data_IF_739183881671
#
_entry.id   IF_739183881671
#
_cell.length_a   1.000
_cell.length_b   1.000
_cell.length_c   1.000
_cell.angle_alpha   90.00
_cell.angle_beta   90.00
_cell.angle_gamma   90.00
#
_symmetry.space_group_name_H-M   'P 1'
#
loop_
_entity.id
_entity.type
_entity.pdbx_description
1 polymer ?
#
# COMPACT_ATOMS: atom_id res chain seq x y z
N UNK A 1 -25.20 23.54 36.93
CA UNK A 1 -24.07 23.36 36.68
C UNK A 1 -23.27 22.25 36.64
N UNK A 2 -23.40 21.26 35.44
CA UNK A 2 -22.04 20.22 35.53
C UNK A 2 -20.89 20.56 36.09
N UNK A 3 -20.03 19.76 36.66
CA UNK A 3 -18.68 20.31 37.25
C UNK A 3 -17.92 20.29 35.79
N UNK A 4 -17.46 21.13 35.21
CA UNK A 4 -16.39 20.61 34.52
C UNK A 4 -15.73 19.69 34.77
N UNK A 5 -15.52 18.29 33.98
CA UNK A 5 -15.04 17.71 34.71
C UNK A 5 -13.00 17.58 33.39
N UNK A 6 -12.58 17.73 34.59
CA UNK A 6 -11.01 18.11 33.62
C UNK A 6 -10.64 16.83 33.11
N UNK A 7 -10.27 16.53 31.73
CA UNK A 7 -9.57 15.33 31.18
C UNK A 7 -8.27 14.93 32.37
N UNK A 8 -8.26 13.83 32.56
CA UNK A 8 -7.43 13.37 32.84
C UNK A 8 -6.63 12.18 31.78
N UNK A 9 -5.54 12.50 31.09
CA UNK A 9 -4.83 11.59 30.54
C UNK A 9 -3.84 10.14 31.27
N UNK A 10 -3.65 9.48 30.82
CA UNK A 10 -2.89 7.93 31.02
C UNK A 10 -1.90 7.69 29.94
N UNK A 11 -0.63 7.06 30.28
CA UNK A 11 0.34 7.01 29.78
C UNK A 11 0.71 5.43 30.10
N UNK A 12 1.62 5.56 29.17
CA UNK A 12 2.54 3.91 29.29
C UNK A 12 3.46 4.45 30.76
N UNK A 13 3.67 2.74 31.38
CA UNK A 13 4.64 3.37 32.76
C UNK A 13 3.61 4.04 33.76
N UNK A 14 2.32 3.67 33.70
CA UNK A 14 1.73 4.93 34.89
C UNK A 14 1.77 5.93 34.83
N UNK A 15 2.26 6.52 34.04
CA UNK A 15 1.94 7.82 33.32
C UNK A 15 0.93 8.71 33.67
N UNK A 16 0.54 9.70 34.32
CA UNK A 16 -1.15 10.60 34.17
C UNK A 16 -0.29 12.07 34.25
N UNK A 17 -1.42 12.57 33.63
CA UNK A 17 -1.18 13.89 33.34
C UNK A 17 -3.32 14.15 33.61
N UNK A 18 -3.44 15.53 34.64
CA UNK A 18 -4.46 15.90 34.57
C UNK A 18 -4.35 17.22 33.97
N UNK A 19 -5.42 18.09 32.79
CA UNK A 19 -5.51 19.13 32.30
C UNK A 19 -6.29 20.15 32.46
N UNK A 20 -6.60 21.66 32.77
CA UNK A 20 -7.38 22.44 33.31
C UNK A 20 -8.27 22.57 31.42
N UNK A 21 -7.61 22.06 30.79
CA UNK A 21 -8.14 21.77 28.87
C UNK A 21 -8.14 20.86 28.43
N UNK A 22 -9.03 20.77 27.32
CA UNK A 22 -8.24 19.21 26.28
C UNK A 22 -7.02 19.98 25.50
N UNK A 23 -6.20 18.79 25.87
CA UNK A 23 -4.96 19.01 25.00
C UNK A 23 -4.57 18.59 23.40
N UNK A 24 -3.46 19.19 22.71
CA UNK A 24 -3.49 18.14 21.66
C UNK A 24 -2.86 16.74 21.85
N UNK A 25 -2.68 15.59 21.18
CA UNK A 25 -2.04 14.62 21.52
C UNK A 25 -0.18 14.85 21.65
N UNK A 26 0.18 15.92 20.81
CA UNK A 26 1.98 16.22 20.62
C UNK A 26 1.83 16.80 22.24
N UNK A 27 1.24 17.79 23.15
CA UNK A 27 1.49 18.04 24.25
C UNK A 27 0.95 16.91 25.38
N UNK A 28 0.36 16.33 25.13
CA UNK A 28 0.53 15.24 26.16
C UNK A 28 1.64 14.73 26.17
N UNK A 29 2.03 14.17 24.89
CA UNK A 29 3.39 13.57 24.75
C UNK A 29 4.57 13.80 24.82
N UNK A 30 4.63 15.17 24.84
CA UNK A 30 5.72 16.66 25.20
C UNK A 30 5.67 16.92 26.63
N UNK A 31 4.42 16.72 27.34
CA UNK A 31 4.52 16.73 29.22
C UNK A 31 5.44 15.42 29.42
N UNK A 32 5.07 14.03 29.06
CA UNK A 32 5.65 13.32 29.43
C UNK A 32 6.84 12.99 28.98
N UNK A 33 7.80 13.64 28.15
CA UNK A 33 9.38 13.04 27.68
C UNK A 33 8.82 12.57 26.35
N UNK A 34 7.85 11.96 25.92
CA UNK A 34 7.45 10.92 24.80
C UNK A 34 7.33 12.11 23.04
N UNK A 35 7.52 12.94 22.92
CA UNK A 35 7.61 13.43 21.70
C UNK A 35 8.70 13.23 20.60
N UNK A 36 9.59 12.85 21.37
CA UNK A 36 10.95 12.47 20.50
C UNK A 36 10.62 11.49 19.73
N UNK A 37 10.64 11.53 18.36
CA UNK A 37 10.31 10.06 17.26
C UNK A 37 8.75 10.05 17.40
N UNK A 38 8.13 10.60 17.89
CA UNK A 38 6.70 10.14 17.78
C UNK A 38 6.33 11.12 16.40
N UNK A 39 5.55 9.89 15.62
CA UNK A 39 5.04 10.70 14.55
C UNK A 39 3.29 10.79 14.38
N UNK A 40 2.91 10.32 15.28
CA UNK A 40 1.10 10.02 15.89
C UNK A 40 1.01 9.61 16.94
N UNK A 41 0.14 9.52 17.49
CA UNK A 41 -0.79 8.77 18.68
C UNK A 41 -2.00 7.86 18.32
N UNK A 42 -1.82 7.34 19.62
CA UNK A 42 -3.61 6.19 19.99
C UNK A 42 -3.77 7.10 20.96
N UNK A 43 -4.70 7.33 20.62
CA UNK A 43 -5.86 7.76 21.81
C UNK A 43 -6.98 6.86 22.32
N UNK A 44 -6.49 5.68 23.01
CA UNK A 44 -7.72 5.27 23.23
C UNK A 44 -8.04 3.41 22.18
N UNK A 45 -6.84 3.51 21.91
CA UNK A 45 -7.15 2.24 20.83
C UNK A 45 -7.23 2.95 19.33
N UNK A 46 -7.45 4.27 19.31
CA UNK A 46 -7.34 5.26 18.38
C UNK A 46 -6.56 5.65 17.78
N UNK A 47 -5.64 4.90 15.98
CA UNK A 47 -4.89 6.17 16.06
C UNK A 47 -5.16 7.56 15.45
N UNK A 48 -4.18 8.86 15.99
CA UNK A 48 -5.06 9.97 16.00
C UNK A 48 -3.78 11.15 15.25
N UNK A 49 -3.87 11.92 14.85
CA UNK A 49 -2.77 13.23 14.27
C UNK A 49 -2.21 13.77 15.71
N UNK A 50 -0.94 13.58 15.92
CA UNK A 50 -0.51 14.44 16.54
C UNK A 50 -0.60 16.28 16.88
N UNK A 51 -1.63 16.32 16.41
CA UNK A 51 -2.75 17.82 16.40
C UNK A 51 -3.66 17.99 16.43
N UNK A 52 -4.23 16.65 16.68
CA UNK A 52 -6.08 15.97 17.12
C UNK A 52 -5.78 16.87 18.72
N UNK A 53 -6.81 17.01 19.07
CA UNK A 53 -7.35 17.30 20.55
C UNK A 53 -8.18 16.54 20.95
N UNK A 54 -7.46 16.00 22.04
CA UNK A 54 -7.80 14.99 22.79
C UNK A 54 -8.80 15.33 24.19
N UNK A 55 -10.51 15.32 23.62
CA UNK A 55 -11.17 16.21 24.21
C UNK A 55 -11.80 15.15 25.72
N UNK A 56 -11.62 13.83 26.15
CA UNK A 56 -12.35 13.09 27.38
C UNK A 56 -10.74 12.78 27.59
N UNK A 57 -10.98 11.72 29.07
CA UNK A 57 -10.10 10.75 29.54
C UNK A 57 -9.82 10.03 28.35
N UNK A 58 -8.60 9.68 28.83
CA UNK A 58 -8.00 9.09 27.88
C UNK A 58 -7.20 8.38 28.06
N UNK A 59 -6.36 6.82 27.47
CA UNK A 59 -5.10 6.70 27.64
C UNK A 59 -4.44 6.67 26.53
N UNK A 60 -3.01 7.50 26.02
CA UNK A 60 -2.62 8.38 24.95
C UNK A 60 -0.98 7.42 24.85
N UNK A 61 -0.79 7.12 23.76
CA UNK A 61 0.48 5.84 23.60
C UNK A 61 1.12 7.01 22.26
N UNK A 62 2.39 7.42 22.50
CA UNK A 62 3.33 7.61 21.40
C UNK A 62 3.21 6.18 20.08
N UNK A 63 2.83 6.80 18.61
CA UNK A 63 3.41 6.05 17.43
C UNK A 63 4.84 6.32 17.45
N UNK A 64 6.08 5.85 17.40
CA UNK A 64 7.48 5.81 16.94
C UNK A 64 7.46 6.00 15.34
N UNK A 65 8.19 6.70 14.87
CA UNK A 65 8.36 6.32 13.36
C UNK A 65 8.95 4.68 12.90
N UNK A 66 10.04 4.81 13.88
CA UNK A 66 10.01 3.00 13.78
C UNK A 66 9.40 2.18 13.82
N UNK A 67 8.72 1.94 14.56
CA UNK A 67 7.09 1.19 14.52
C UNK A 67 6.77 0.81 13.31
N UNK A 68 6.12 -0.53 13.70
CA UNK A 68 5.25 -0.78 12.51
C UNK A 68 4.02 -0.54 12.06
N UNK A 69 3.29 0.09 12.73
CA UNK A 69 2.69 1.30 13.00
C UNK A 69 2.69 2.58 12.36
N UNK A 70 3.86 3.01 12.75
CA UNK A 70 4.72 4.26 12.43
C UNK A 70 5.03 3.96 10.75
N UNK A 71 5.60 3.01 10.52
CA UNK A 71 5.89 2.88 9.00
C UNK A 71 4.86 3.02 8.23
N UNK A 72 3.81 2.16 8.52
CA UNK A 72 2.75 2.34 7.78
C UNK A 72 2.17 3.72 7.51
N UNK A 73 2.18 4.72 8.87
CA UNK A 73 2.04 6.31 8.64
C UNK A 73 2.57 7.16 7.56
N UNK A 74 3.94 6.29 7.81
CA UNK A 74 5.42 7.18 6.93
C UNK A 74 5.08 6.57 5.89
N UNK A 75 4.76 5.76 5.39
CA UNK A 75 4.49 5.48 4.12
C UNK A 75 3.33 5.74 3.13
N UNK A 76 2.79 6.05 4.26
CA UNK A 76 1.03 6.68 3.48
C UNK A 76 1.05 8.21 3.20
N UNK A 77 2.39 8.44 3.91
CA UNK A 77 2.55 10.47 4.13
C UNK A 77 3.21 10.39 2.54
N UNK A 78 3.96 9.23 2.66
CA UNK A 78 4.76 9.71 1.25
C UNK A 78 4.50 9.43 0.12
N UNK A 79 3.59 8.67 -0.33
CA UNK A 79 2.36 8.15 -0.66
C UNK A 79 1.80 9.65 -1.44
N UNK A 80 1.22 10.30 -0.41
CA UNK A 80 1.09 11.95 -0.16
C UNK A 80 1.79 12.64 -1.25
N UNK A 81 3.37 12.44 -0.90
CA UNK A 81 4.45 13.02 -1.32
C UNK A 81 4.65 13.21 -2.78
N UNK A 82 4.35 11.63 -2.95
CA UNK A 82 4.81 10.89 -4.08
C UNK A 82 3.68 11.82 -5.13
N UNK A 83 2.63 11.87 -4.53
CA UNK A 83 1.22 12.92 -5.30
C UNK A 83 0.99 14.18 -5.88
N UNK A 84 1.63 14.31 -4.78
CA UNK A 84 1.95 16.09 -4.67
C UNK A 84 2.89 16.49 -5.92
N UNK A 85 4.25 15.37 -5.79
CA UNK A 85 5.55 15.82 -6.54
C UNK A 85 4.87 15.65 -8.29
N UNK A 86 3.98 14.21 -8.48
CA UNK A 86 3.35 13.86 -9.40
C UNK A 86 2.58 14.91 -10.22
N UNK A 87 1.81 15.86 -9.39
CA UNK A 87 0.89 16.62 -9.83
C UNK A 87 1.83 17.70 -10.30
N UNK A 88 3.01 18.22 -9.33
CA UNK A 88 3.80 19.39 -10.25
C UNK A 88 4.68 19.27 -11.15
N UNK A 89 4.88 18.06 -11.47
CA UNK A 89 5.86 17.40 -12.67
C UNK A 89 5.00 17.12 -13.84
N UNK A 90 3.78 16.93 -13.80
CA UNK A 90 2.42 16.62 -14.89
C UNK A 90 1.48 17.19 -14.52
N UNK A 91 1.41 18.63 -14.75
CA UNK A 91 -0.04 19.30 -14.14
C UNK A 91 -1.42 19.02 -15.28
N UNK A 92 -2.38 18.39 -14.49
CA UNK A 92 -3.77 18.22 -15.13
C UNK A 92 -3.81 16.84 -14.53
N UNK A 93 -2.87 16.26 -13.50
CA UNK A 93 -3.43 14.61 -13.57
C UNK A 93 -4.17 14.63 -12.68
N UNK A 94 -4.96 13.52 -12.40
CA UNK A 94 -6.40 13.19 -11.70
C UNK A 94 -5.43 11.70 -10.73
N UNK A 95 -5.79 12.39 -9.47
CA UNK A 95 -5.68 11.26 -8.27
C UNK A 95 -6.52 9.95 -8.02
N UNK A 96 -6.66 8.83 -8.01
CA UNK A 96 -7.22 7.45 -7.30
C UNK A 96 -6.98 7.92 -6.02
N UNK A 97 -6.64 6.60 -5.64
CA UNK A 97 -6.08 5.41 -4.45
C UNK A 97 -4.86 5.34 -4.38
N UNK A 98 -4.22 6.15 -3.05
CA UNK A 98 -2.70 5.64 -2.64
C UNK A 98 -2.56 5.48 -1.03
N UNK A 99 -3.17 4.10 -1.12
CA UNK A 99 -2.43 3.24 0.20
C UNK A 99 -1.26 2.90 0.31
N UNK A 100 -0.86 2.68 1.73
CA UNK A 100 -0.08 1.98 2.09
C UNK A 100 0.01 0.46 2.22
N UNK A 101 1.24 -0.21 2.12
CA UNK A 101 0.98 -1.53 2.05
C UNK A 101 2.24 -2.04 2.60
N UNK A 102 2.13 -3.63 3.10
CA UNK A 102 3.30 -4.12 4.31
C UNK A 102 4.78 -3.78 3.70
N UNK A 103 5.19 -3.23 2.75
CA UNK A 103 6.51 -3.28 2.38
C UNK A 103 7.00 -1.72 1.73
N UNK A 104 5.63 -1.02 1.72
CA UNK A 104 5.86 0.26 1.29
C UNK A 104 4.42 0.92 0.33
N UNK A 105 4.24 1.47 -0.70
CA UNK A 105 3.20 2.29 -1.16
C UNK A 105 2.68 2.42 -2.51
N UNK A 106 1.73 2.64 -2.91
CA UNK A 106 1.04 2.82 -4.13
C UNK A 106 0.57 3.96 -4.38
N UNK A 107 0.53 4.70 -5.79
CA UNK A 107 -0.54 6.02 -5.88
C UNK A 107 -0.83 5.43 -7.18
N UNK A 108 -2.55 5.25 -7.43
CA UNK A 108 -2.84 5.06 -8.93
C UNK A 108 -3.79 6.46 -9.24
N UNK A 109 -3.03 6.88 -10.49
CA UNK A 109 -3.29 7.96 -11.13
C UNK A 109 -3.55 8.14 -12.80
N UNK A 110 -4.41 8.86 -12.71
CA UNK A 110 -4.59 9.21 -14.87
C UNK A 110 -3.59 10.78 -14.80
N UNK A 111 -2.35 10.31 -14.99
CA UNK A 111 -1.53 10.99 -15.30
C UNK A 111 -1.51 11.63 -16.79
N UNK A 112 -1.33 13.20 -16.78
CA UNK A 112 -1.47 13.87 -18.01
C UNK A 112 -0.02 14.18 -18.59
N UNK A 113 0.02 12.45 -19.07
CA UNK A 113 1.04 12.23 -20.14
C UNK A 113 1.65 10.69 -19.59
N UNK A 114 2.72 10.35 -20.20
CA UNK A 114 3.09 8.71 -19.93
C UNK A 114 4.06 8.74 -18.88
N UNK A 115 4.73 8.18 -17.74
CA UNK A 115 5.59 8.01 -16.36
C UNK A 115 6.02 6.61 -16.96
N UNK A 116 6.96 6.49 -17.27
CA UNK A 116 7.85 5.60 -17.07
C UNK A 116 8.76 5.01 -15.55
N UNK A 117 9.63 3.94 -16.25
CA UNK A 117 10.36 3.77 -14.53
C UNK A 117 11.89 4.95 -15.32
N UNK A 118 11.64 5.15 -16.28
CA UNK A 118 13.06 6.31 -15.97
C UNK A 118 12.95 7.49 -15.55
N UNK A 119 11.28 8.02 -15.56
CA UNK A 119 11.18 8.95 -15.11
C UNK A 119 10.98 9.30 -13.41
N UNK A 120 11.27 7.99 -12.80
CA UNK A 120 11.25 7.69 -11.42
C UNK A 120 12.67 8.24 -10.78
N UNK A 121 13.20 8.82 -11.04
CA UNK A 121 14.84 9.57 -10.66
C UNK A 121 14.00 11.14 -10.39
N UNK A 122 13.35 11.73 -11.67
CA UNK A 122 13.15 13.22 -11.67
C UNK A 122 11.59 13.17 -10.42
N UNK A 123 11.05 12.02 -10.46
CA UNK A 123 10.26 12.48 -9.21
C UNK A 123 10.51 12.40 -8.44
N UNK A 124 10.95 11.44 -8.08
CA UNK A 124 12.30 11.97 -6.80
C UNK A 124 12.65 12.89 -6.45
N UNK A 125 13.35 13.22 -7.25
CA UNK A 125 14.02 14.67 -6.58
C UNK A 125 12.78 15.57 -6.79
N UNK A 126 11.93 15.88 -7.15
CA UNK A 126 10.66 16.38 -6.83
C UNK A 126 10.26 16.43 -5.15
N UNK A 127 9.91 14.94 -4.85
CA UNK A 127 9.51 14.78 -3.73
C UNK A 127 10.80 15.00 -2.77
N UNK A 128 11.98 15.06 -2.91
CA UNK A 128 13.08 15.53 -1.95
C UNK A 128 12.50 17.08 -2.03
N UNK A 129 12.60 17.83 -2.89
CA UNK A 129 12.31 19.09 -2.87
C UNK A 129 11.20 19.84 -1.97
N UNK A 130 10.00 19.00 -2.47
CA UNK A 130 9.09 19.22 -1.61
C UNK A 130 9.39 19.04 -0.17
N UNK A 131 9.85 17.90 0.53
CA UNK A 131 10.55 17.31 1.56
C UNK A 131 11.40 18.37 2.23
N UNK A 132 12.55 19.12 1.47
CA UNK A 132 13.52 20.12 2.12
C UNK A 132 12.50 21.56 2.15
N UNK A 133 11.08 21.54 1.26
CA UNK A 133 10.41 22.86 1.79
C UNK A 133 9.45 22.96 3.10
N UNK A 134 9.40 21.98 4.30
CA UNK A 134 9.49 22.09 5.14
C UNK A 134 7.47 22.05 5.60
N UNK A 135 6.94 21.58 4.41
CA UNK A 135 5.45 21.54 5.09
C UNK A 135 4.79 21.47 5.85
N UNK A 136 4.05 21.93 6.27
CA UNK A 136 2.82 21.34 7.63
C UNK A 136 1.82 20.70 6.73
N UNK A 137 1.45 19.45 7.51
CA UNK A 137 0.60 19.00 6.83
C UNK A 137 -0.59 18.94 7.92
N UNK A 138 -1.84 19.44 7.42
CA UNK A 138 -3.05 19.86 7.88
C UNK A 138 -4.01 18.93 7.54
N UNK A 139 -4.61 18.30 8.38
CA UNK A 139 -5.97 18.08 8.54
C UNK A 139 -7.27 19.00 8.55
N UNK A 140 -7.89 18.63 7.60
CA UNK A 140 -9.13 19.72 7.66
C UNK A 140 -10.08 18.45 7.48
N UNK A 141 -11.52 19.32 8.43
CA UNK A 141 -12.71 18.31 8.94
C UNK A 141 -13.57 18.98 7.91
N UNK A 142 -14.62 19.34 6.85
CA UNK A 142 -15.35 19.63 5.83
C UNK A 142 -16.58 18.69 5.76
N UNK A 143 -17.52 19.60 6.01
CA UNK A 143 -19.08 18.77 5.59
C UNK A 143 -19.01 18.07 4.27
N UNK A 144 -19.55 17.03 3.88
CA UNK A 144 -19.42 16.29 2.46
C UNK A 144 -19.42 17.25 1.78
N UNK A 145 -20.58 18.13 1.45
CA UNK A 145 -20.78 18.90 0.50
C UNK A 145 -19.78 20.08 -0.19
N UNK A 146 -18.96 20.65 1.19
CA UNK A 146 -17.95 21.23 0.55
C UNK A 146 -17.11 20.54 0.31
N UNK A 147 -16.74 19.30 0.59
CA UNK A 147 -15.81 18.77 0.23
C UNK A 147 -15.87 17.84 -1.47
N UNK A 148 -17.09 17.73 -1.63
CA UNK A 148 -17.66 17.39 -3.23
C UNK A 148 -17.32 18.43 -4.14
N UNK A 149 -17.47 19.83 -3.48
CA UNK A 149 -17.80 21.20 -4.43
C UNK A 149 -16.15 21.40 -4.38
N UNK A 150 -15.02 21.19 -3.48
CA UNK A 150 -13.87 21.09 -3.33
C UNK A 150 -13.16 20.69 -4.63
N UNK A 151 -13.66 19.41 -4.50
CA UNK A 151 -13.01 18.01 -5.23
C UNK A 151 -13.33 18.29 -7.12
N UNK A 152 -14.61 18.61 -7.27
CA UNK A 152 -15.07 19.30 -8.28
C UNK A 152 -14.67 20.43 -8.81
N UNK A 153 -14.26 21.67 -8.03
CA UNK A 153 -13.61 22.63 -8.47
C UNK A 153 -11.72 22.26 -9.01
N UNK A 154 -11.61 21.00 -8.34
CA UNK A 154 -9.94 20.97 -8.76
C UNK A 154 -10.00 19.32 -10.02
N UNK A 155 -11.70 19.60 -10.41
CA UNK A 155 -11.63 18.44 -11.52
C UNK A 155 -11.03 17.28 -10.95
N UNK A 156 -11.28 16.83 -9.71
CA UNK A 156 -10.55 15.62 -9.23
C UNK A 156 -11.62 14.19 -8.98
N UNK A 157 -12.24 13.79 -10.19
CA UNK A 157 -13.19 12.97 -10.54
C UNK A 157 -13.71 12.04 -9.79
N UNK A 158 -12.19 10.92 -9.60
CA UNK A 158 -11.95 10.18 -8.97
C UNK A 158 -12.39 10.43 -7.04
N UNK A 159 -12.10 11.45 -6.69
CA UNK A 159 -11.91 12.08 -5.34
C UNK A 159 -13.55 12.15 -5.12
N UNK A 160 -14.16 12.79 -6.30
CA UNK A 160 -15.81 12.92 -6.21
C UNK A 160 -16.47 11.71 -6.04
N UNK A 161 -16.24 10.84 -7.12
CA UNK A 161 -16.99 9.29 -6.79
C UNK A 161 -16.58 9.05 -5.39
N UNK A 162 -15.45 8.84 -4.57
CA UNK A 162 -14.94 8.30 -3.75
C UNK A 162 -15.40 8.98 -2.15
N UNK A 163 -15.62 9.99 -2.41
CA UNK A 163 -16.54 11.12 -1.67
C UNK A 163 -17.88 10.68 -1.45
N UNK A 164 -18.54 10.39 -2.69
CA UNK A 164 -19.88 9.97 -2.72
C UNK A 164 -20.76 8.53 -2.26
N UNK A 165 -19.30 7.73 -2.15
CA UNK A 165 -19.78 6.80 -1.51
C UNK A 165 -19.31 6.76 0.11
N UNK A 166 -18.66 7.93 0.93
CA UNK A 166 -18.88 7.89 1.87
C UNK A 166 -19.48 7.71 2.83
N UNK A 167 -20.89 7.72 3.84
CA UNK A 167 -21.88 7.92 4.55
C UNK A 167 -22.12 8.51 5.43
N UNK A 168 -20.18 9.48 5.77
CA UNK A 168 -19.90 10.48 7.08
C UNK A 168 -20.22 11.28 6.54
N UNK A 169 -21.19 12.16 6.96
CA UNK A 169 -21.22 13.54 7.28
C UNK A 169 -20.31 14.95 7.06
N UNK A 170 -19.33 14.24 7.58
CA UNK A 170 -18.01 14.93 7.82
C UNK A 170 -16.59 14.01 7.10
N UNK A 171 -16.27 14.88 6.25
CA UNK A 171 -14.97 13.98 5.46
C UNK A 171 -13.66 15.20 6.23
N UNK A 172 -12.94 13.83 6.03
CA UNK A 172 -11.48 14.47 6.39
C UNK A 172 -10.77 14.25 5.11
N UNK A 173 -9.77 15.56 4.77
CA UNK A 173 -8.67 15.53 4.11
C UNK A 173 -7.57 16.28 4.32
N UNK A 174 -6.58 15.93 4.05
CA UNK A 174 -5.24 16.36 4.54
C UNK A 174 -4.43 17.37 3.12
N UNK A 175 -3.71 18.92 3.88
CA UNK A 175 -3.80 19.52 2.83
C UNK A 175 -2.11 19.64 3.13
N UNK A 176 -0.89 19.52 1.74
CA UNK A 176 0.33 20.19 2.46
C UNK A 176 0.44 20.96 1.04
N UNK A 177 0.78 22.33 1.83
CA UNK A 177 0.60 23.49 0.80
C UNK A 177 -0.44 23.36 -0.28
N UNK A 178 -0.79 23.53 -1.70
CA UNK A 178 -1.33 23.32 -2.56
C UNK A 178 -1.95 22.33 -3.05
N UNK A 179 -1.08 20.64 -2.25
CA UNK A 179 -1.79 19.44 -2.67
C UNK A 179 -2.81 19.54 -1.42
N UNK A 180 -4.09 18.96 -1.84
CA UNK A 180 -5.06 18.61 -0.98
C UNK A 180 -5.74 16.77 -1.44
N UNK A 181 -6.08 16.02 -0.52
CA UNK A 181 -6.31 15.01 -0.50
C UNK A 181 -7.66 14.44 0.63
N UNK A 182 -8.14 13.14 -0.38
CA UNK A 182 -9.46 12.69 0.49
C UNK A 182 -8.09 11.35 1.24
N UNK A 183 -8.23 11.65 2.80
CA UNK A 183 -7.52 10.77 3.81
C UNK A 183 -8.06 10.71 4.67
N UNK A 184 -8.34 9.42 5.78
CA UNK A 184 -8.73 9.45 6.95
C UNK A 184 -7.58 9.50 8.05
N UNK A 185 -6.46 9.39 7.77
CA UNK A 185 -4.90 9.47 8.31
C UNK A 185 -4.75 8.61 9.75
N UNK A 186 -4.04 8.82 10.40
CA UNK A 186 -3.45 10.05 11.08
C UNK A 186 -1.84 10.35 9.03
N UNK A 187 -1.46 11.23 9.42
CA UNK A 187 -0.26 11.65 8.52
C UNK A 187 1.09 12.08 9.68
N UNK A 188 2.11 12.25 9.30
CA UNK A 188 3.22 13.19 9.67
C UNK A 188 3.06 14.65 9.84
N UNK A 189 3.12 15.61 10.77
CA UNK A 189 3.36 16.80 10.70
C UNK A 189 3.99 17.78 9.50
N UNK A 190 4.92 17.32 9.18
CA UNK A 190 5.44 18.35 8.26
C UNK A 190 6.21 17.04 6.87
N UNK A 191 6.41 17.45 5.83
CA UNK A 191 7.11 16.68 4.64
C UNK A 191 8.57 16.68 4.65
N UNK A 192 9.05 17.52 5.79
CA UNK A 192 10.25 17.23 6.26
C UNK A 192 10.35 16.26 6.88
N UNK A 193 9.65 15.37 7.32
CA UNK A 193 9.76 13.91 7.98
C UNK A 193 9.82 13.13 7.46
N UNK A 194 9.20 12.90 5.96
CA UNK A 194 9.74 12.31 4.56
C UNK A 194 11.23 12.39 3.90
N UNK A 195 12.31 11.79 4.53
CA UNK A 195 13.46 11.94 3.94
C UNK A 195 14.05 10.72 2.93
N UNK A 196 13.41 9.33 3.36
CA UNK A 196 14.27 8.13 3.20
C UNK A 196 13.27 7.44 2.32
N UNK A 197 13.02 7.53 0.94
CA UNK A 197 12.16 6.86 0.20
C UNK A 197 12.66 6.63 -1.06
N UNK A 198 11.92 5.82 -1.45
CA UNK A 198 12.71 4.91 -2.74
C UNK A 198 12.02 4.90 -3.83
N UNK A 199 11.28 5.13 -5.42
CA UNK A 199 10.74 4.65 -5.87
C UNK A 199 10.65 3.02 -6.82
N UNK A 200 9.78 2.84 -7.09
CA UNK A 200 10.14 1.05 -7.45
C UNK A 200 9.87 0.71 -8.51
N UNK A 201 8.67 0.82 -9.22
CA UNK A 201 8.12 0.34 -10.21
C UNK A 201 6.90 1.29 -10.78
N UNK A 202 6.62 1.22 -12.09
CA UNK A 202 5.32 1.65 -12.36
C UNK A 202 4.68 0.41 -13.15
N UNK A 203 3.21 0.66 -12.88
CA UNK A 203 1.98 -0.55 -13.28
C UNK A 203 1.17 -0.17 -13.91
N UNK A 204 0.38 -0.71 -14.79
CA UNK A 204 -1.16 -0.81 -14.91
C UNK A 204 -1.56 -0.92 -14.11
N UNK A 205 -2.99 -0.27 -13.67
CA UNK A 205 -4.19 -0.79 -12.70
C UNK A 205 -5.68 -0.33 -12.95
N UNK A 206 -6.21 -1.01 -13.19
CA UNK A 206 -7.81 -0.51 -13.55
C UNK A 206 -8.72 -0.24 -12.45
N UNK A 207 -9.17 1.02 -12.74
CA UNK A 207 -9.98 1.30 -11.43
C UNK A 207 -10.86 0.68 -11.06
N UNK A 208 -10.97 0.55 -9.68
CA UNK A 208 -11.49 -0.34 -8.49
C UNK A 208 -11.42 -1.52 -8.85
N UNK A 209 -10.28 -1.94 -10.07
CA UNK A 209 -9.76 -3.68 -10.05
C UNK A 209 -10.49 -3.73 -11.43
N UNK A 210 -11.24 -3.37 -11.86
CA UNK A 210 -12.31 -3.48 -13.17
C UNK A 210 -11.83 -3.19 -14.18
N UNK A 211 -11.23 -4.68 -15.27
CA UNK A 211 -10.81 -4.14 -16.71
C UNK A 211 -11.71 -3.55 -17.32
N UNK A 212 -12.78 -3.24 -17.40
CA UNK A 212 -13.91 -2.33 -17.85
C UNK A 212 -14.01 -1.43 -17.74
N UNK A 213 -13.20 -0.32 -16.47
CA UNK A 213 -12.85 0.87 -16.28
C UNK A 213 -11.71 0.81 -17.01
N UNK A 214 -11.45 2.68 -17.15
CA UNK A 214 -10.13 3.69 -17.24
C UNK A 214 -8.90 2.91 -16.45
N UNK A 215 -7.69 2.25 -17.07
CA UNK A 215 -6.61 1.94 -16.74
C UNK A 215 -6.20 3.08 -16.47
N UNK A 216 -5.19 3.01 -15.17
CA UNK A 216 -4.40 4.20 -14.20
C UNK A 216 -3.41 4.04 -14.71
N UNK A 217 -2.24 5.21 -14.53
CA UNK A 217 -0.82 4.52 -14.05
C UNK A 217 -0.69 4.50 -12.08
N UNK A 218 -0.03 3.37 -11.73
CA UNK A 218 0.56 2.93 -10.44
C UNK A 218 1.93 3.07 -10.33
N UNK A 219 2.12 4.01 -9.72
CA UNK A 219 3.46 4.19 -9.23
C UNK A 219 3.68 3.51 -7.53
N UNK A 220 4.62 2.71 -7.34
CA UNK A 220 5.48 2.38 -5.77
C UNK A 220 6.49 2.78 -5.88
N UNK A 221 6.32 2.44 -4.72
CA UNK A 221 7.57 3.15 -3.70
C UNK A 221 7.51 2.44 -2.22
N UNK A 222 8.65 2.75 -1.33
CA UNK A 222 8.91 2.68 -0.50
C UNK A 222 9.75 3.18 0.75
N UNK A 223 9.03 3.76 2.10
CA UNK A 223 9.71 4.26 2.83
C UNK A 223 9.93 3.54 4.21
N UNK A 224 11.07 4.55 5.13
CA UNK A 224 11.62 4.31 6.27
C UNK A 224 12.15 5.35 7.22
N UNK A 225 12.24 5.02 8.12
CA UNK A 225 12.18 6.38 9.56
C UNK A 225 14.19 6.91 9.23
N UNK A 226 14.81 5.49 8.80
CA UNK A 226 16.06 5.66 8.67
C UNK A 226 16.68 5.84 7.27
N UNK A 227 17.89 6.15 6.77
CA UNK A 227 18.42 6.20 5.20
C UNK A 227 19.23 4.44 5.50
N UNK A 228 19.43 4.10 6.63
CA UNK A 228 20.08 2.78 6.49
C UNK A 228 18.76 1.47 6.63
N UNK A 229 17.66 1.71 7.32
CA UNK A 229 16.73 0.98 6.63
C UNK A 229 16.29 0.81 6.04
N UNK A 230 16.13 1.60 5.05
CA UNK A 230 15.66 1.47 3.54
C UNK A 230 17.07 0.78 2.05
N UNK A 231 18.51 1.67 2.84
CA UNK A 231 19.10 0.37 2.02
C UNK A 231 19.20 -0.45 2.14
N UNK A 232 19.31 -1.17 3.55
CA UNK A 232 18.86 -2.58 3.57
C UNK A 232 17.70 -2.90 3.29
N UNK A 233 16.66 -2.55 2.87
CA UNK A 233 15.60 -3.02 2.54
C UNK A 233 16.10 -3.07 0.73
N UNK A 234 16.05 -1.96 -0.15
CA UNK A 234 16.84 -2.17 -1.30
C UNK A 234 17.73 -3.18 -1.69
N UNK A 235 18.75 -3.33 -0.51
CA UNK A 235 19.32 -4.46 -0.65
C UNK A 235 18.51 -5.54 -0.81
N UNK A 236 17.69 -5.97 -0.09
CA UNK A 236 16.88 -7.66 -0.02
C UNK A 236 16.33 -7.36 -0.60
N UNK A 237 15.81 -6.07 -2.04
CA UNK A 237 14.87 -6.55 -2.90
C UNK A 237 15.77 -7.08 -4.34
N UNK A 238 16.86 -6.26 -4.53
CA UNK A 238 17.59 -6.67 -5.40
C UNK A 238 18.29 -8.54 -5.36
N UNK A 239 18.78 -8.36 -4.18
CA UNK A 239 18.73 -9.99 -4.01
C UNK A 239 18.04 -10.87 -3.89
N UNK A 240 16.61 -10.33 -3.74
CA UNK A 240 15.67 -11.27 -4.29
C UNK A 240 15.33 -11.18 -5.95
N UNK A 241 15.45 -10.57 -6.48
CA UNK A 241 15.39 -10.34 -8.17
C UNK A 241 16.17 -10.98 -8.43
N UNK A 242 17.89 -10.88 -7.80
CA UNK A 242 18.77 -12.12 -8.48
C UNK A 242 18.71 -13.34 -7.88
N UNK A 243 17.57 -13.91 -7.35
CA UNK A 243 17.07 -15.21 -7.40
C UNK A 243 15.56 -15.90 -8.16
N UNK A 244 15.07 -14.62 -8.69
CA UNK A 244 13.86 -15.14 -9.08
C UNK A 244 13.90 -15.88 -10.41
N UNK A 245 13.23 -16.99 -10.33
CA UNK A 245 13.41 -18.60 -10.80
C UNK A 245 12.46 -18.25 -12.25
N UNK A 246 12.26 -17.08 -13.36
CA UNK A 246 11.86 -16.47 -14.38
C UNK A 246 13.85 -16.04 -14.99
N UNK A 247 14.31 -15.48 -14.31
CA UNK A 247 15.62 -14.86 -14.40
C UNK A 247 16.22 -15.54 -14.64
N UNK A 248 16.93 -16.65 -13.52
CA UNK A 248 17.72 -17.89 -13.47
C UNK A 248 17.01 -18.97 -14.32
N UNK A 249 15.92 -19.17 -14.34
CA UNK A 249 15.42 -20.44 -15.53
C UNK A 249 15.49 -19.90 -17.28
N UNK A 250 15.56 -18.58 -17.58
CA UNK A 250 16.43 -17.97 -18.73
C UNK A 250 17.59 -18.32 -18.32
N UNK A 251 18.86 -17.47 -17.66
CA UNK A 251 20.41 -17.95 -17.40
C UNK A 251 20.56 -19.23 -17.65
N UNK A 252 19.87 -20.47 -17.28
CA UNK A 252 20.47 -21.28 -16.72
C UNK A 252 19.98 -22.32 -17.68
N UNK A 253 18.98 -21.55 -18.85
CA UNK A 253 18.48 -22.66 -19.94
C UNK A 253 17.74 -23.98 -19.28
N UNK A 254 16.85 -23.48 -18.43
CA UNK A 254 16.23 -24.58 -17.86
C UNK A 254 14.60 -24.55 -18.48
N UNK A 255 14.19 -23.47 -18.26
CA UNK A 255 12.65 -23.45 -19.62
C UNK A 255 12.85 -21.80 -19.91
N UNK A 256 11.80 -21.86 -20.86
CA UNK A 256 11.02 -20.90 -21.52
C UNK A 256 9.72 -20.38 -21.61
N UNK A 257 8.74 -19.60 -21.69
CA UNK A 257 7.30 -19.73 -21.81
C UNK A 257 7.61 -18.51 -23.30
N UNK A 258 6.54 -19.22 -24.15
CA UNK A 258 5.85 -19.00 -25.53
C UNK A 258 4.95 -18.37 -25.67
N UNK A 259 4.36 -17.34 -26.34
CA UNK A 259 3.27 -16.99 -26.98
C UNK A 259 2.26 -17.41 -27.43
N UNK A 260 2.94 -18.99 -27.89
CA UNK A 260 1.99 -19.83 -28.15
C UNK A 260 1.44 -20.45 -26.99
N UNK A 261 2.18 -20.55 -25.77
CA UNK A 261 1.48 -21.48 -24.34
C UNK A 261 1.53 -20.33 -23.17
N UNK A 262 0.69 -19.37 -23.26
CA UNK A 262 0.81 -18.83 -22.02
C UNK A 262 0.27 -19.17 -20.82
N UNK A 263 1.30 -19.23 -19.69
CA UNK A 263 1.52 -19.92 -19.04
C UNK A 263 2.21 -21.55 -18.97
N UNK A 264 2.55 -21.91 -20.08
CA UNK A 264 2.38 -23.02 -20.06
C UNK A 264 4.03 -23.21 -20.59
N UNK A 265 4.82 -23.50 -19.31
CA UNK A 265 6.50 -23.42 -19.66
C UNK A 265 6.54 -24.27 -20.56
N UNK A 266 7.71 -24.31 -21.79
CA UNK A 266 8.65 -25.36 -22.05
C UNK A 266 9.95 -25.92 -21.22
N UNK A 267 10.37 -27.16 -20.95
CA UNK A 267 10.97 -27.60 -20.41
C UNK A 267 12.33 -27.89 -21.27
N UNK A 268 13.47 -27.28 -21.28
CA UNK A 268 14.39 -27.51 -21.81
C UNK A 268 15.23 -28.58 -21.60
N UNK A 269 16.29 -29.35 -22.18
CA UNK A 269 17.15 -30.41 -21.55
C UNK A 269 17.71 -30.36 -19.60
N UNK A 270 17.67 -29.21 -19.52
CA UNK A 270 18.77 -29.07 -18.11
C UNK A 270 17.68 -28.68 -17.03
N UNK A 271 16.19 -28.67 -17.77
CA UNK A 271 15.08 -28.17 -16.83
C UNK A 271 14.75 -29.81 -16.29
N UNK A 272 14.66 -30.49 -17.56
CA UNK A 272 14.30 -31.49 -17.19
C UNK A 272 14.89 -32.86 -16.34
N UNK A 273 16.21 -32.42 -16.90
CA UNK A 273 17.02 -33.13 -15.64
C UNK A 273 16.34 -32.67 -14.27
N UNK A 274 16.18 -32.03 -13.67
CA UNK A 274 15.98 -31.38 -12.72
C UNK A 274 14.44 -32.03 -12.31
N UNK A 275 13.46 -31.75 -13.29
CA UNK A 275 12.28 -32.27 -12.53
C UNK A 275 11.77 -33.51 -12.96
N UNK A 276 12.32 -34.58 -13.70
CA UNK A 276 12.61 -35.94 -13.81
C UNK A 276 13.52 -36.18 -12.84
N UNK A 277 14.10 -35.72 -11.99
CA UNK A 277 15.05 -36.42 -10.27
C UNK A 277 14.03 -35.71 -9.00
N UNK A 278 12.62 -35.24 -9.46
CA UNK A 278 12.02 -34.55 -8.49
C UNK A 278 11.20 -35.86 -8.95
N UNK A 279 10.53 -35.76 -9.87
CA UNK A 279 9.37 -37.07 -10.21
C UNK A 279 9.62 -38.45 -9.68
N UNK A 280 11.10 -38.89 -9.94
CA UNK A 280 11.73 -40.10 -9.86
C UNK A 280 11.92 -40.00 -8.06
N UNK A 281 12.19 -39.07 -7.41
CA UNK A 281 11.83 -39.19 -5.83
C UNK A 281 11.01 -39.36 -5.25
N UNK A 282 9.74 -38.67 -6.00
CA UNK A 282 8.41 -38.70 -5.62
C UNK A 282 7.79 -40.28 -5.99
N UNK A 283 7.79 -40.57 -6.78
CA UNK A 283 8.07 -42.03 -6.91
C UNK A 283 8.21 -43.12 -6.31
N UNK A 284 9.61 -42.73 -5.88
CA UNK A 284 9.94 -43.85 -5.12
C UNK A 284 9.74 -43.07 -3.69
N UNK A 285 9.06 -42.85 -2.90
CA UNK A 285 8.41 -41.94 -1.49
C UNK A 285 6.76 -42.43 -1.72
N UNK A 286 6.01 -42.83 -2.90
CA UNK A 286 4.75 -43.25 -3.01
C UNK A 286 5.17 -44.33 -2.94
N UNK A 287 5.81 -45.57 -3.56
CA UNK A 287 5.86 -46.64 -3.64
C UNK A 287 6.28 -47.41 -2.20
N UNK A 288 7.06 -46.81 -1.73
CA UNK A 288 7.80 -46.88 -0.15
C UNK A 288 5.90 -47.15 0.94
N UNK A 289 4.79 -45.98 0.42
CA UNK A 289 4.00 -46.05 1.32
C UNK A 289 2.97 -46.83 0.51
N UNK A 290 2.80 -47.24 -0.41
CA UNK A 290 1.83 -48.48 -0.48
C UNK A 290 1.06 -47.46 -2.24
N UNK A 291 1.39 -46.51 -2.36
CA UNK A 291 0.21 -45.81 -3.13
C UNK A 291 0.58 -46.91 -4.74
N UNK A 292 -0.41 -46.85 -5.80
CA UNK A 292 -0.06 -47.21 -6.69
C UNK A 292 -0.53 -46.34 -7.83
N UNK A 293 0.67 -46.22 -8.38
CA UNK A 293 0.80 -45.24 -9.59
C UNK A 293 -0.20 -45.52 -10.54
N UNK A 294 -0.97 -44.81 -11.40
CA UNK A 294 -2.27 -45.00 -12.51
C UNK A 294 -2.21 -43.82 -12.85
N UNK A 295 -2.69 -43.92 -14.65
CA UNK A 295 -2.92 -42.86 -15.90
C UNK A 295 -4.20 -42.44 -15.91
N UNK A 296 -4.50 -41.51 -16.57
CA UNK A 296 -6.08 -41.13 -16.43
C UNK A 296 -5.97 -40.38 -17.66
N UNK A 297 -7.15 -40.11 -18.67
CA UNK A 297 -7.10 -39.11 -20.02
C UNK A 297 -7.00 -37.69 -18.82
N UNK A 298 -7.24 -36.83 -19.79
CA UNK A 298 -6.61 -35.74 -19.80
C UNK A 298 -7.79 -34.82 -19.70
N UNK A 299 -8.66 -34.90 -20.91
CA UNK A 299 -10.11 -34.07 -21.00
C UNK A 299 -10.61 -35.30 -20.83
N UNK A 300 -11.96 -34.77 -20.40
CA UNK A 300 -13.14 -35.76 -19.93
C UNK A 300 -14.12 -34.84 -20.47
N UNK A 301 -15.52 -35.86 -20.20
CA UNK A 301 -16.77 -35.57 -20.31
C UNK A 301 -17.14 -34.68 -19.26
N UNK A 302 -18.02 -33.41 -19.65
CA UNK A 302 -18.53 -32.86 -19.05
C UNK A 302 -19.68 -33.03 -17.49
N UNK A 303 -20.49 -34.36 -17.69
CA UNK A 303 -20.84 -34.91 -16.92
C UNK A 303 -20.11 -35.88 -15.75
N UNK A 304 -18.52 -35.96 -15.85
CA UNK A 304 -17.61 -35.87 -14.27
C UNK A 304 -17.52 -35.13 -13.64
N UNK A 305 -17.27 -33.76 -13.83
CA UNK A 305 -17.47 -32.16 -13.27
C UNK A 305 -18.76 -31.95 -12.61
N UNK A 306 -19.59 -32.04 -13.71
CA UNK A 306 -21.58 -31.97 -13.00
C UNK A 306 -20.99 -32.29 -11.59
N UNK A 307 -21.03 -34.01 -11.63
CA UNK A 307 -21.34 -35.30 -10.89
C UNK A 307 -20.33 -35.07 -9.28
N UNK A 308 -19.32 -34.39 -9.54
CA UNK A 308 -18.05 -34.04 -8.78
C UNK A 308 -18.39 -32.64 -7.98
N UNK A 309 -19.20 -31.69 -8.61
CA UNK A 309 -19.37 -30.58 -7.53
C UNK A 309 -18.71 -29.61 -8.10
N UNK A 310 -17.41 -29.66 -9.07
CA UNK A 310 -16.51 -28.69 -9.61
C UNK A 310 -16.80 -28.00 -11.01
N UNK A 311 -18.34 -28.30 -11.31
CA UNK A 311 -18.51 -27.21 -12.46
C UNK A 311 -18.95 -26.30 -11.89
N UNK A 312 -20.04 -26.00 -10.69
CA UNK A 312 -20.21 -24.72 -10.13
C UNK A 312 -19.69 -24.11 -9.51
N UNK A 313 -18.32 -24.38 -8.53
CA UNK A 313 -17.17 -23.89 -8.23
C UNK A 313 -15.99 -23.34 -9.28
N UNK A 314 -15.72 -23.97 -10.27
CA UNK A 314 -14.13 -24.38 -10.77
C UNK A 314 -14.98 -23.54 -12.55
N UNK A 315 -15.33 -23.91 -13.25
CA UNK A 315 -16.09 -23.62 -14.32
C UNK A 315 -15.24 -22.47 -14.97
N UNK A 316 -15.00 -21.52 -14.42
CA UNK A 316 -14.69 -20.10 -14.69
C UNK A 316 -12.98 -20.23 -15.08
N UNK A 317 -12.56 -21.31 -14.28
CA UNK A 317 -11.52 -21.79 -14.46
C UNK A 317 -10.69 -22.76 -14.97
N UNK A 318 -11.34 -23.12 -15.99
CA UNK A 318 -11.38 -24.50 -17.15
C UNK A 318 -11.51 -24.13 -18.40
N UNK A 319 -10.50 -24.93 -19.04
CA UNK A 319 -11.07 -25.14 -20.61
C UNK A 319 -11.23 -26.08 -21.26
N UNK A 320 -12.20 -25.56 -21.81
CA UNK A 320 -13.41 -26.32 -22.81
C UNK A 320 -12.75 -26.69 -24.12
N UNK A 321 -13.50 -28.04 -24.67
CA UNK A 321 -13.35 -28.18 -25.92
C UNK A 321 -14.42 -29.12 -26.77
N UNK A 322 -14.71 -28.88 -28.04
CA UNK A 322 -15.90 -29.98 -28.63
C UNK A 322 -15.02 -30.34 -29.54
N UNK A 323 -15.27 -31.93 -29.38
CA UNK A 323 -14.39 -32.75 -30.49
C UNK A 323 -15.40 -33.38 -31.49
#
# INVERSE_FOLDING_TARGET
MEAFKLPNYSGPEGLELNSPEPLKAREILSRWGLSEGSIAAVADGTRVDLAAVVETDSRVEPVLSSSPEGLEILRHSTSHLMAQAVQRLFPGTRLGIGPSIQDGFYYDMEIAGQVTEEDLPRIEEEMRKISSEDIPVERLLLPRGEALKLFRERDAVYKVELVSEIPDEFISLYRQGEFVDLCRGPHVTSTSQLKHFKLLSVAGAYWRGDEKNIMLTRIYGTAFDTAEALDDHINRIEEAKRRDHRKLGRELDLFSIQEEGPGFPFFHPKGMVIMNRLVDFWRAEHSRRGYSEIRTPLILDQDLWIRSGHWDHYRENMYFTEI
#
